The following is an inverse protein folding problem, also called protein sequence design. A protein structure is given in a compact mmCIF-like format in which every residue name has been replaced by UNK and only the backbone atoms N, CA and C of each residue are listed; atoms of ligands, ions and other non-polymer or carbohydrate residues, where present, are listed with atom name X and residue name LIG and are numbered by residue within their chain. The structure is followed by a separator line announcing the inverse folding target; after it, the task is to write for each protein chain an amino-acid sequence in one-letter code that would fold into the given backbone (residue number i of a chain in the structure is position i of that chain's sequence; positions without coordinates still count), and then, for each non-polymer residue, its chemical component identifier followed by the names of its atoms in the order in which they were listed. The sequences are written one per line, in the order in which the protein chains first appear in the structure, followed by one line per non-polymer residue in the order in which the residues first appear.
data_IF_476304408162
#
_entry.id   IF_476304408162
#
_cell.length_a   1.000
_cell.length_b   1.000
_cell.length_c   1.000
_cell.angle_alpha   90.00
_cell.angle_beta   90.00
_cell.angle_gamma   90.00
#
_symmetry.space_group_name_H-M   'P 1'
#
loop_
_entity.id
_entity.type
_entity.pdbx_description
1 polymer ?
#
# COMPACT_ATOMS: atom_id res chain seq x y z
N UNK A 1 -21.73 -6.47 26.98
CA UNK A 1 -21.45 -5.03 26.77
C UNK A 1 -19.98 -5.20 26.77
N UNK A 2 -18.95 -4.11 26.66
CA UNK A 2 -17.54 -3.90 26.47
C UNK A 2 -17.05 -3.04 27.76
N UNK A 3 -16.25 -3.62 28.51
CA UNK A 3 -15.87 -2.61 29.37
C UNK A 3 -14.23 -2.03 29.39
N UNK A 4 -13.72 -0.89 29.17
CA UNK A 4 -12.47 -0.97 28.75
C UNK A 4 -11.93 -0.36 29.93
N UNK A 5 -10.65 -1.59 30.28
CA UNK A 5 -10.25 -0.75 31.47
C UNK A 5 -9.03 0.42 31.18
N UNK A 6 -8.36 0.54 31.88
CA UNK A 6 -6.98 1.40 31.82
C UNK A 6 -5.64 0.65 31.18
N UNK A 7 -4.77 1.11 30.75
CA UNK A 7 -3.58 1.11 30.54
C UNK A 7 -2.80 0.66 31.58
N UNK A 8 -2.18 -0.57 31.39
CA UNK A 8 -1.48 -1.22 32.94
C UNK A 8 -0.14 -0.93 32.49
N UNK A 9 0.74 -1.41 33.53
CA UNK A 9 2.23 -0.86 33.22
C UNK A 9 2.26 -2.39 33.35
N UNK A 10 3.14 -2.36 32.62
CA UNK A 10 4.34 -4.13 32.43
C UNK A 10 4.86 -4.54 33.35
N UNK A 11 4.18 -4.73 34.64
CA UNK A 11 4.62 -5.18 35.90
C UNK A 11 3.61 -6.03 36.51
N UNK A 12 4.12 -7.54 36.52
CA UNK A 12 3.48 -8.86 36.48
C UNK A 12 2.29 -8.44 37.85
N UNK A 13 2.46 -7.72 38.92
CA UNK A 13 1.81 -8.14 39.95
C UNK A 13 0.47 -6.84 39.52
N UNK A 14 0.57 -5.70 38.45
CA UNK A 14 0.07 -5.05 38.10
C UNK A 14 -1.28 -5.57 37.07
N UNK A 15 -0.65 -6.12 36.20
CA UNK A 15 -1.21 -7.40 35.19
C UNK A 15 -1.95 -8.08 35.80
N UNK A 16 -1.73 -9.00 36.84
CA UNK A 16 -2.39 -9.99 37.65
C UNK A 16 -3.37 -9.51 38.01
N UNK A 17 -3.00 -8.17 39.02
CA UNK A 17 -4.51 -7.38 39.87
C UNK A 17 -5.46 -7.10 38.75
N UNK A 18 -4.89 -6.43 36.85
CA UNK A 18 -5.97 -6.18 36.55
C UNK A 18 -6.98 -7.24 35.65
N UNK A 19 -6.31 -8.18 35.70
CA UNK A 19 -6.67 -9.58 34.96
C UNK A 19 -7.48 -9.97 35.79
N UNK A 20 -7.53 -10.31 37.38
CA UNK A 20 -7.88 -10.95 38.43
C UNK A 20 -9.70 -10.22 38.12
N UNK A 21 -9.36 -8.56 38.29
CA UNK A 21 -10.77 -7.78 38.24
C UNK A 21 -11.44 -7.67 36.92
N UNK A 22 -10.73 -8.15 35.91
CA UNK A 22 -11.75 -8.05 34.68
C UNK A 22 -11.96 -9.64 34.35
N UNK A 23 -11.77 -10.50 34.77
CA UNK A 23 -12.57 -12.20 34.91
C UNK A 23 -13.18 -11.99 35.86
N UNK A 24 -13.32 -11.08 36.95
CA UNK A 24 -14.53 -11.15 38.49
C UNK A 24 -15.80 -10.42 37.56
N UNK A 25 -15.56 -9.21 36.88
CA UNK A 25 -16.29 -8.10 35.98
C UNK A 25 -17.21 -8.93 34.93
N UNK A 26 -16.45 -9.72 33.79
CA UNK A 26 -17.11 -9.79 32.34
C UNK A 26 -16.75 -11.37 32.50
N UNK A 27 -17.25 -11.71 30.88
CA UNK A 27 -17.35 -13.34 30.85
C UNK A 27 -16.41 -13.66 29.60
N UNK A 28 -15.57 -12.60 29.36
CA UNK A 28 -13.97 -12.79 28.41
C UNK A 28 -13.38 -11.54 28.55
N UNK A 29 -12.12 -11.57 28.99
CA UNK A 29 -11.11 -10.78 29.33
C UNK A 29 -9.99 -10.79 27.67
N UNK A 30 -9.81 -9.70 26.91
CA UNK A 30 -8.92 -9.87 25.86
C UNK A 30 -8.13 -8.89 26.47
N UNK A 31 -6.69 -9.24 26.56
CA UNK A 31 -5.81 -8.08 27.11
C UNK A 31 -4.79 -7.78 25.51
N UNK A 32 -4.91 -6.58 25.03
CA UNK A 32 -4.73 -5.96 24.18
C UNK A 32 -3.01 -5.79 24.29
N UNK A 33 -2.04 -5.82 22.99
CA UNK A 33 -0.93 -6.37 23.29
C UNK A 33 -0.21 -6.91 24.30
N UNK A 34 -1.24 -7.95 24.96
CA UNK A 34 -0.59 -8.49 26.11
C UNK A 34 0.38 -10.14 25.65
N UNK A 35 1.09 -10.42 24.39
CA UNK A 35 1.43 -11.20 23.87
C UNK A 35 2.87 -11.07 23.09
N UNK A 36 3.61 -11.51 23.22
CA UNK A 36 5.34 -11.40 22.86
C UNK A 36 5.68 -12.25 22.02
N UNK A 37 6.74 -12.41 21.39
CA UNK A 37 7.64 -13.21 21.16
C UNK A 37 9.02 -12.80 21.82
N UNK A 38 9.31 -11.55 22.66
CA UNK A 38 10.54 -11.05 23.00
C UNK A 38 10.74 -12.20 24.38
N UNK A 39 11.56 -11.65 25.17
CA UNK A 39 11.93 -12.01 26.67
C UNK A 39 11.63 -12.41 27.49
N UNK A 40 10.00 -11.54 27.71
CA UNK A 40 9.29 -11.29 28.68
C UNK A 40 7.74 -11.51 28.07
N UNK A 41 6.92 -12.59 28.36
CA UNK A 41 5.53 -12.83 28.22
C UNK A 41 5.14 -12.80 29.57
N UNK A 42 4.98 -11.60 30.13
CA UNK A 42 4.25 -11.96 31.62
C UNK A 42 2.91 -12.32 31.74
N UNK A 43 1.99 -11.90 30.33
CA UNK A 43 0.86 -12.23 30.19
C UNK A 43 0.17 -13.98 30.71
N UNK A 44 1.81 -14.47 29.17
CA UNK A 44 1.28 -16.26 29.74
C UNK A 44 1.59 -16.46 31.46
N UNK A 45 2.44 -15.58 31.65
CA UNK A 45 2.54 -16.29 32.66
C UNK A 45 1.48 -15.87 33.98
N UNK A 46 1.32 -14.64 34.25
CA UNK A 46 0.18 -14.52 34.85
C UNK A 46 -1.61 -15.39 34.91
N UNK A 47 -1.68 -15.66 32.98
CA UNK A 47 -2.95 -16.62 33.00
C UNK A 47 -2.80 -17.85 33.41
N UNK A 48 -1.19 -18.37 33.63
CA UNK A 48 -1.06 -19.80 34.18
C UNK A 48 -0.83 -20.06 35.57
N UNK A 49 -0.70 -18.73 36.35
CA UNK A 49 -0.60 -18.31 37.59
C UNK A 49 -2.44 -18.88 38.11
N UNK A 50 -2.89 -17.47 37.45
CA UNK A 50 -4.18 -17.12 37.79
C UNK A 50 -5.52 -18.57 37.60
N UNK A 51 -4.85 -19.52 36.38
CA UNK A 51 -5.97 -20.26 35.64
C UNK A 51 -5.03 -21.19 35.03
N UNK A 52 -5.30 -21.21 33.75
CA UNK A 52 -4.15 -22.12 32.91
C UNK A 52 -4.37 -21.60 31.27
N UNK A 53 -2.86 -22.01 31.10
CA UNK A 53 -2.80 -21.16 29.29
C UNK A 53 -3.19 -22.59 28.57
N UNK A 54 -3.90 -22.53 27.57
CA UNK A 54 -4.65 -23.42 26.65
C UNK A 54 -3.42 -23.62 25.46
N UNK A 55 -3.64 -22.69 25.23
CA UNK A 55 -2.74 -21.97 23.43
C UNK A 55 -1.57 -20.80 23.70
N UNK A 56 -0.56 -21.30 23.65
CA UNK A 56 0.80 -20.19 23.56
C UNK A 56 1.03 -20.15 22.21
N UNK A 57 0.66 -19.70 21.10
CA UNK A 57 0.77 -18.94 20.06
C UNK A 57 0.41 -19.96 18.97
N UNK A 58 -0.34 -19.83 18.20
CA UNK A 58 -0.76 -20.40 16.79
C UNK A 58 -0.40 -20.16 15.46
N UNK A 59 -0.05 -21.66 14.70
CA UNK A 59 0.72 -21.58 13.43
C UNK A 59 -0.33 -20.67 12.17
N UNK A 60 -0.29 -19.16 12.22
CA UNK A 60 -1.06 -18.16 11.95
C UNK A 60 -0.20 -17.05 11.35
N UNK A 61 -0.08 -16.50 10.22
CA UNK A 61 0.55 -15.37 9.51
C UNK A 61 -0.01 -14.24 9.43
N UNK A 62 -0.07 -13.17 9.97
CA UNK A 62 0.14 -12.89 10.77
C UNK A 62 -0.74 -12.87 12.06
N UNK A 63 0.02 -13.04 13.02
CA UNK A 63 -0.76 -13.13 14.49
C UNK A 63 -0.28 -14.53 15.10
N UNK A 64 1.07 -15.04 14.93
CA UNK A 64 1.61 -16.11 15.61
C UNK A 64 1.50 -16.05 17.20
N UNK A 65 1.64 -14.49 17.95
CA UNK A 65 2.06 -14.71 19.91
C UNK A 65 0.69 -15.18 20.01
N UNK A 66 -0.78 -15.33 19.71
CA UNK A 66 -1.79 -15.31 20.52
C UNK A 66 -1.81 -16.23 21.78
N UNK A 67 -2.13 -15.52 22.80
CA UNK A 67 -2.49 -16.48 23.66
C UNK A 67 -3.28 -16.83 24.13
N UNK A 68 -4.25 -18.50 24.52
CA UNK A 68 -5.76 -18.20 25.26
C UNK A 68 -5.25 -19.33 26.06
N UNK A 69 -6.04 -18.89 27.33
CA UNK A 69 -5.79 -19.19 28.36
C UNK A 69 -7.61 -19.11 28.77
N UNK A 70 -7.43 -19.28 30.47
CA UNK A 70 -8.80 -20.26 30.98
C UNK A 70 -8.43 -19.17 32.17
N UNK A 71 -9.46 -18.65 33.22
CA UNK A 71 -9.11 -18.07 34.67
C UNK A 71 -10.88 -18.12 35.17
N UNK A 72 -11.21 -19.42 35.98
CA UNK A 72 -12.50 -19.29 36.74
C UNK A 72 -13.70 -19.81 35.42
N UNK A 73 -13.52 -20.78 34.46
CA UNK A 73 -14.28 -20.58 33.42
C UNK A 73 -14.49 -20.27 32.07
N UNK A 74 -13.88 -18.90 32.67
CA UNK A 74 -14.09 -17.74 31.60
C UNK A 74 -12.61 -17.42 30.50
N UNK A 75 -13.31 -17.38 29.58
CA UNK A 75 -11.83 -17.34 28.25
C UNK A 75 -10.88 -15.75 28.87
N UNK A 76 -9.60 -15.99 29.00
CA UNK A 76 -8.62 -14.83 28.74
C UNK A 76 -7.73 -14.83 27.74
N UNK A 77 -7.76 -14.13 26.75
CA UNK A 77 -7.25 -13.91 25.01
C UNK A 77 -6.04 -12.85 25.28
N UNK A 78 -4.67 -13.18 25.04
CA UNK A 78 -3.71 -12.22 25.25
C UNK A 78 -3.48 -12.11 23.20
N UNK A 79 -3.59 -10.60 23.21
CA UNK A 79 -3.39 -10.56 21.23
C UNK A 79 -1.75 -10.36 21.09
N UNK A 80 -1.51 -10.18 20.27
CA UNK A 80 -0.11 -9.66 19.60
C UNK A 80 -0.78 -7.95 19.50
N UNK A 81 0.57 -7.97 20.09
CA UNK A 81 1.03 -5.89 20.24
C UNK A 81 0.93 -5.57 18.80
N UNK A 82 1.19 -6.01 17.30
CA UNK A 82 1.51 -6.22 16.03
C UNK A 82 0.04 -5.60 15.63
N UNK A 83 -0.34 -4.84 15.30
CA UNK A 83 -1.91 -4.29 14.70
C UNK A 83 -2.16 -5.42 13.53
N UNK A 84 -1.56 -5.82 12.68
CA UNK A 84 -2.41 -6.62 11.73
C UNK A 84 -2.05 -7.84 12.10
N UNK A 85 -1.30 -8.58 13.36
CA UNK A 85 -1.65 -9.70 13.92
C UNK A 85 -2.61 -9.95 15.05
N UNK A 86 -2.85 -8.56 15.34
CA UNK A 86 -4.06 -8.60 16.42
C UNK A 86 -5.52 -8.41 15.33
N UNK A 87 -5.93 -8.08 14.35
CA UNK A 87 -6.38 -8.26 13.53
C UNK A 87 -7.19 -9.55 12.53
N UNK A 88 -5.50 -9.91 12.45
CA UNK A 88 -6.19 -11.57 11.95
C UNK A 88 -6.47 -12.12 13.36
N UNK A 89 -6.02 -12.18 14.39
CA UNK A 89 -6.40 -12.85 15.70
C UNK A 89 -7.94 -12.77 16.12
N UNK A 90 -8.47 -11.00 15.77
CA UNK A 90 -9.74 -10.95 16.17
C UNK A 90 -10.70 -11.47 15.21
N UNK A 91 -10.15 -11.94 13.88
CA UNK A 91 -11.23 -12.07 12.50
C UNK A 91 -11.12 -13.75 12.39
N UNK A 92 -10.01 -14.07 12.35
CA UNK A 92 -10.19 -16.00 12.51
C UNK A 92 -10.01 -16.61 14.01
N UNK A 93 -9.84 -16.23 15.51
CA UNK A 93 -10.17 -16.52 16.40
C UNK A 93 -11.53 -16.01 17.17
N UNK A 94 -11.36 -14.75 17.45
CA UNK A 94 -11.99 -14.09 18.49
C UNK A 94 -13.85 -14.24 18.24
N UNK A 95 -13.77 -13.44 16.08
CA UNK A 95 -14.79 -13.32 15.74
C UNK A 95 -15.81 -14.63 15.94
N UNK A 96 -15.23 -15.88 15.47
CA UNK A 96 -15.82 -17.15 15.80
C UNK A 96 -15.94 -17.37 16.94
N UNK A 97 -15.22 -17.06 18.14
CA UNK A 97 -15.70 -17.76 19.11
C UNK A 97 -16.71 -16.54 20.01
N UNK A 98 -16.65 -15.31 19.50
CA UNK A 98 -18.14 -14.69 20.37
C UNK A 98 -19.62 -15.41 19.46
N UNK A 99 -18.98 -15.47 18.45
CA UNK A 99 -20.52 -16.26 17.44
C UNK A 99 -20.84 -17.32 18.08
N UNK A 100 -20.25 -18.13 18.93
CA UNK A 100 -20.66 -19.41 19.57
C UNK A 100 -20.64 -19.12 20.99
N UNK A 101 -20.96 -18.02 21.11
CA UNK A 101 -21.14 -17.62 22.45
C UNK A 101 -22.51 -16.63 22.21
N UNK A 102 -23.25 -16.77 21.08
CA UNK A 102 -24.54 -16.29 20.92
C UNK A 102 -24.38 -14.94 20.15
N UNK A 103 -23.28 -14.14 20.00
CA UNK A 103 -22.99 -12.69 19.50
C UNK A 103 -23.36 -12.68 18.00
N UNK A 104 -24.49 -12.04 17.40
CA UNK A 104 -24.48 -11.78 16.23
C UNK A 104 -22.75 -11.20 15.33
N UNK A 105 -22.32 -12.29 14.29
CA UNK A 105 -21.11 -11.81 14.00
C UNK A 105 -21.41 -11.84 12.03
N UNK A 106 -21.48 -11.15 11.72
CA UNK A 106 -21.89 -11.16 9.68
C UNK A 106 -20.93 -11.88 9.16
N UNK A 107 -21.52 -13.42 8.67
CA UNK A 107 -20.60 -13.36 7.67
C UNK A 107 -20.05 -12.99 6.55
N UNK A 108 -18.41 -12.76 5.99
CA UNK A 108 -18.08 -11.96 5.14
C UNK A 108 -18.61 -12.57 4.06
N UNK A 109 -18.64 -11.92 3.17
CA UNK A 109 -19.12 -12.34 2.25
C UNK A 109 -17.24 -12.88 0.68
N UNK A 110 -17.71 -13.56 -0.16
CA UNK A 110 -16.53 -14.04 -0.81
C UNK A 110 -16.94 -13.66 -2.21
N UNK A 111 -15.36 -13.56 -3.01
CA UNK A 111 -15.47 -13.62 -4.54
C UNK A 111 -14.00 -14.70 -5.14
N UNK A 112 -14.72 -14.88 -6.27
CA UNK A 112 -13.60 -15.40 -7.28
C UNK A 112 -12.85 -14.13 -7.76
N UNK A 113 -11.61 -13.83 -7.69
CA UNK A 113 -10.90 -13.02 -8.23
C UNK A 113 -9.15 -13.32 -8.73
N UNK A 114 -8.86 -12.74 -9.84
CA UNK A 114 -7.61 -13.01 -10.59
C UNK A 114 -6.51 -12.69 -9.53
N UNK A 115 -5.38 -12.86 -9.17
CA UNK A 115 -4.33 -12.58 -8.53
C UNK A 115 -3.41 -11.88 -9.62
N UNK A 116 -2.85 -10.64 -9.36
CA UNK A 116 -2.23 -9.52 -9.98
C UNK A 116 -0.14 -9.99 -10.16
N UNK A 117 0.20 -10.72 -8.59
CA UNK A 117 1.26 -11.20 -8.30
C UNK A 117 0.94 -12.13 -7.77
N UNK A 118 2.22 -13.79 -7.94
CA UNK A 118 2.25 -14.23 -7.57
C UNK A 118 2.56 -14.18 -5.93
N UNK A 119 2.15 -15.06 -4.83
CA UNK A 119 2.41 -15.03 -3.51
C UNK A 119 3.03 -16.22 -3.22
N UNK A 120 3.88 -16.20 -2.50
CA UNK A 120 4.90 -17.44 -1.72
C UNK A 120 4.50 -17.14 -0.50
N UNK A 121 4.38 -18.38 0.78
CA UNK A 121 3.64 -18.80 1.70
C UNK A 121 4.95 -20.18 2.17
N UNK A 122 4.79 -19.86 3.83
CA UNK A 122 5.91 -21.21 4.09
C UNK A 122 4.71 -22.53 4.30
N UNK A 123 5.09 -23.29 4.35
CA UNK A 123 4.50 -24.75 4.67
C UNK A 123 4.19 -24.79 5.93
N UNK A 124 3.40 -25.37 7.00
CA UNK A 124 2.79 -25.30 8.46
C UNK A 124 2.34 -24.27 8.93
N UNK A 125 1.95 -23.08 8.05
CA UNK A 125 1.51 -21.63 8.85
C UNK A 125 0.48 -20.85 7.48
N UNK A 126 -0.77 -21.20 8.40
CA UNK A 126 -2.00 -20.51 7.45
C UNK A 126 -1.48 -18.88 7.11
N UNK A 127 -1.15 -18.39 6.07
CA UNK A 127 -1.21 -16.91 5.73
C UNK A 127 -2.41 -16.35 5.49
N UNK A 128 -2.38 -15.37 5.53
CA UNK A 128 -3.44 -14.42 5.87
C UNK A 128 -3.15 -12.85 4.94
N UNK A 129 -3.27 -13.13 3.48
CA UNK A 129 -2.53 -11.83 2.61
C UNK A 129 -4.04 -10.92 2.84
N UNK A 130 -3.54 -9.49 2.51
CA UNK A 130 -4.02 -8.44 2.70
C UNK A 130 -4.11 -8.43 1.34
N UNK A 131 -5.63 -7.48 0.68
CA UNK A 131 -5.50 -7.33 -0.59
C UNK A 131 -6.43 -5.77 -1.05
N UNK A 132 -6.04 -5.54 -2.11
CA UNK A 132 -6.95 -4.25 -2.84
C UNK A 132 -7.89 -5.20 -4.12
N UNK A 133 -8.74 -5.29 -4.03
CA UNK A 133 -10.17 -6.29 -4.88
C UNK A 133 -10.79 -4.79 -5.84
N UNK A 134 -10.86 -5.35 -6.86
CA UNK A 134 -11.18 -3.85 -7.91
C UNK A 134 -12.19 -5.05 -9.14
N UNK A 135 -13.17 -4.37 -9.46
CA UNK A 135 -13.99 -5.32 -10.60
C UNK A 135 -13.72 -4.48 -12.12
N UNK A 136 -13.20 -5.53 -13.05
CA UNK A 136 -12.42 -4.65 -14.02
C UNK A 136 -13.52 -5.34 -15.05
N UNK A 137 -14.11 -4.99 -15.54
CA UNK A 137 -15.46 -5.43 -16.54
C UNK A 137 -16.39 -6.59 -15.53
N UNK A 138 -16.27 -7.71 -16.05
CA UNK A 138 -17.75 -8.65 -14.96
C UNK A 138 -16.04 -8.98 -14.57
N UNK A 139 -14.63 -9.29 -14.31
CA UNK A 139 -14.08 -10.50 -13.05
C UNK A 139 -13.64 -9.49 -12.07
N UNK A 140 -13.50 -9.67 -10.92
CA UNK A 140 -12.66 -9.37 -9.91
C UNK A 140 -11.13 -9.48 -10.08
N UNK A 141 -10.58 -8.50 -9.53
CA UNK A 141 -8.83 -8.77 -9.83
C UNK A 141 -8.14 -8.18 -8.27
N UNK A 142 -7.22 -8.84 -7.71
CA UNK A 142 -6.96 -9.03 -6.57
C UNK A 142 -5.10 -8.66 -6.53
N UNK A 143 -4.93 -7.73 -5.74
CA UNK A 143 -3.81 -6.82 -5.81
C UNK A 143 -2.97 -6.89 -4.54
N UNK A 144 -2.08 -7.71 -4.17
CA UNK A 144 -1.56 -8.17 -2.91
C UNK A 144 -1.26 -6.73 -2.10
N UNK A 145 -1.63 -6.63 -0.86
CA UNK A 145 -1.19 -5.45 -0.52
C UNK A 145 0.54 -5.58 -0.26
N UNK A 146 1.23 -4.51 -0.27
CA UNK A 146 2.67 -4.33 0.10
C UNK A 146 3.25 -5.08 1.38
N UNK A 147 4.03 -5.79 1.19
CA UNK A 147 4.71 -5.89 2.73
C UNK A 147 5.73 -5.09 3.29
N UNK A 148 5.60 -4.21 3.86
CA UNK A 148 6.80 -3.46 4.20
C UNK A 148 6.66 -2.75 4.73
N UNK A 149 7.50 -1.15 5.15
CA UNK A 149 7.47 -0.33 6.39
C UNK A 149 5.90 0.39 5.98
N UNK A 150 5.24 0.75 6.68
CA UNK A 150 3.92 1.43 6.90
C UNK A 150 2.52 0.46 7.10
N UNK A 151 2.76 -1.23 6.85
CA UNK A 151 2.27 -1.85 6.64
C UNK A 151 0.64 -2.17 7.59
N UNK A 152 0.33 -1.29 8.27
CA UNK A 152 -0.63 -0.73 9.12
C UNK A 152 -1.36 -0.02 7.86
N UNK A 153 -1.00 0.57 7.26
CA UNK A 153 -2.45 1.33 6.24
C UNK A 153 -2.30 0.13 5.24
N UNK A 154 -1.72 -1.29 5.02
CA UNK A 154 -2.16 -1.71 4.47
C UNK A 154 -3.62 -2.89 4.83
N UNK A 155 -3.64 -2.53 6.15
CA UNK A 155 -5.25 -2.67 6.71
C UNK A 155 -5.93 -2.37 6.74
N UNK A 156 -6.13 -0.64 6.25
CA UNK A 156 -7.05 0.41 5.99
C UNK A 156 -6.92 0.83 4.73
N UNK A 157 -6.39 0.34 3.88
CA UNK A 157 -6.35 -0.12 2.26
C UNK A 157 -6.80 -1.23 1.74
N UNK A 158 -6.61 -2.47 2.78
CA UNK A 158 -7.57 -3.10 2.31
C UNK A 158 -9.12 -3.71 2.20
N UNK A 159 -9.45 -4.20 1.05
CA UNK A 159 -10.80 -4.21 0.89
C UNK A 159 -11.38 -5.82 0.82
N UNK A 160 -9.99 -6.96 1.02
CA UNK A 160 -10.68 -8.11 1.14
C UNK A 160 -9.20 -9.22 1.34
N UNK A 161 -8.95 -10.08 1.72
CA UNK A 161 -7.94 -11.05 2.11
C UNK A 161 -8.46 -12.25 1.43
N UNK A 162 -7.33 -12.92 1.53
CA UNK A 162 -6.91 -14.22 0.74
C UNK A 162 -5.98 -14.90 1.95
N UNK A 163 -6.89 -16.71 2.65
CA UNK A 163 -6.13 -17.48 3.32
C UNK A 163 -5.26 -17.91 2.28
N UNK A 164 -4.12 -18.12 2.65
CA UNK A 164 -3.32 -19.23 1.67
C UNK A 164 -3.37 -20.65 3.27
N UNK A 165 -3.96 -21.62 2.65
CA UNK A 165 -3.68 -23.05 3.81
C UNK A 165 -2.34 -22.89 3.93
N UNK A 166 -2.06 -23.69 5.14
CA UNK A 166 -0.73 -24.26 5.78
C UNK A 166 -0.28 -25.14 4.92
N UNK A 167 -0.96 -26.12 4.12
CA UNK A 167 -0.92 -27.34 3.14
C UNK A 167 -0.35 -26.75 1.74
N UNK A 168 -0.10 -25.32 1.05
CA UNK A 168 -0.03 -24.68 0.11
C UNK A 168 1.25 -23.55 0.37
N UNK A 169 1.93 -24.07 -1.00
CA UNK A 169 3.84 -22.86 -1.05
C UNK A 169 3.31 -21.44 -1.30
N UNK A 170 1.95 -21.32 -2.00
CA UNK A 170 1.41 -19.77 -2.46
C UNK A 170 0.41 -20.14 -3.67
N UNK A 171 0.33 -19.37 -4.49
CA UNK A 171 -0.59 -18.86 -5.72
C UNK A 171 0.25 -18.16 -6.65
N UNK A 172 -0.09 -18.41 -7.82
CA UNK A 172 1.16 -17.50 -8.84
C UNK A 172 -0.20 -16.42 -9.32
N UNK A 173 0.87 -15.56 -10.23
CA UNK A 173 -0.05 -14.58 -10.81
C UNK A 173 -0.44 -15.24 -11.86
N UNK A 174 -2.05 -14.67 -11.83
CA UNK A 174 -3.24 -15.05 -12.92
C UNK A 174 -3.97 -15.74 -12.66
N UNK A 175 -3.71 -16.64 -11.45
CA UNK A 175 -4.57 -17.77 -11.03
C UNK A 175 -5.47 -17.04 -9.84
N UNK A 176 -6.88 -17.90 -10.44
CA UNK A 176 -7.98 -17.18 -9.56
C UNK A 176 -8.42 -17.81 -8.35
N UNK A 177 -8.58 -16.64 -7.14
CA UNK A 177 -8.46 -17.52 -5.61
C UNK A 177 -9.82 -16.99 -5.45
N UNK A 178 -10.25 -17.91 -4.30
CA UNK A 178 -11.57 -17.23 -3.38
C UNK A 178 -10.71 -16.33 -2.27
N UNK A 179 -11.41 -14.78 -2.30
CA UNK A 179 -10.57 -13.99 -1.52
C UNK A 179 -12.55 -13.58 -0.60
N UNK A 180 -12.17 -13.75 0.50
CA UNK A 180 -13.04 -12.94 1.45
C UNK A 180 -12.81 -11.28 1.56
N UNK A 181 -14.06 -10.74 1.41
CA UNK A 181 -14.45 -9.56 1.83
C UNK A 181 -14.13 -8.65 3.23
N UNK A 182 -13.55 -7.67 3.06
CA UNK A 182 -13.48 -6.94 4.16
C UNK A 182 -14.37 -5.46 4.35
N UNK A 183 -15.55 -5.45 3.26
CA UNK A 183 -16.41 -4.33 2.77
C UNK A 183 -17.53 -5.25 2.35
N UNK A 184 -18.70 -4.43 2.60
CA UNK A 184 -20.03 -4.88 1.30
C UNK A 184 -19.36 -4.92 0.49
N UNK A 185 -19.81 -6.01 -0.62
CA UNK A 185 -19.86 -6.43 -2.03
C UNK A 185 -20.21 -4.74 -2.89
N UNK A 186 -21.06 -4.18 -2.73
CA UNK A 186 -20.74 -3.05 -3.38
C UNK A 186 -19.98 -1.99 -3.37
N UNK A 187 -18.38 -1.99 -2.16
CA UNK A 187 -17.45 -1.61 -1.71
C UNK A 187 -16.55 -2.14 -2.82
N UNK A 188 -16.29 -3.27 -2.66
CA UNK A 188 -15.35 -4.03 -3.74
C UNK A 188 -15.73 -3.52 -5.21
N UNK A 189 -17.05 -3.78 -5.83
CA UNK A 189 -17.28 -2.92 -6.98
C UNK A 189 -17.23 -1.33 -7.12
N UNK A 190 -17.26 -1.00 -5.94
CA UNK A 190 -17.20 0.56 -6.51
C UNK A 190 -15.66 0.66 -6.37
N UNK A 191 -14.65 -0.09 -6.14
CA UNK A 191 -12.76 -0.11 -6.05
C UNK A 191 -12.25 -0.09 -7.52
N UNK A 192 -11.46 1.10 -7.80
CA UNK A 192 -11.09 1.06 -8.51
C UNK A 192 -9.34 1.16 -8.22
N UNK A 193 -9.18 -0.21 -9.32
CA UNK A 193 -7.39 -0.39 -9.25
C UNK A 193 -6.37 0.34 -9.97
N UNK A 194 -5.56 1.39 -9.65
CA UNK A 194 -4.35 2.28 -10.22
C UNK A 194 -3.36 1.60 -9.98
N UNK A 195 -2.62 1.42 -10.93
CA UNK A 195 -1.36 0.56 -10.94
C UNK A 195 -0.64 1.13 -11.90
N UNK A 196 0.73 1.78 -10.72
CA UNK A 196 1.83 2.73 -11.81
C UNK A 196 2.93 3.09 -10.70
N UNK A 197 3.14 4.56 -11.43
CA UNK A 197 4.09 5.47 -11.14
C UNK A 197 3.21 6.36 -9.60
N UNK A 198 3.92 6.46 -8.67
CA UNK A 198 3.69 7.34 -7.51
C UNK A 198 3.41 8.70 -8.18
N UNK A 199 2.51 9.59 -7.59
CA UNK A 199 2.80 10.89 -7.16
C UNK A 199 2.28 11.10 -6.06
N UNK A 200 2.73 12.23 -5.14
CA UNK A 200 1.40 12.75 -4.07
C UNK A 200 0.24 13.14 -4.32
N UNK A 201 -0.03 13.68 -5.36
CA UNK A 201 -1.44 14.50 -6.21
C UNK A 201 -2.36 13.18 -5.71
N UNK A 202 -1.95 11.81 -6.45
CA UNK A 202 -3.16 10.71 -6.45
C UNK A 202 -3.66 10.32 -4.73
N UNK A 203 -2.78 10.68 -3.89
CA UNK A 203 -3.37 10.81 -2.24
C UNK A 203 -4.87 11.43 -2.39
N UNK A 204 -4.27 12.98 -2.68
CA UNK A 204 -5.62 13.60 -3.43
C UNK A 204 -6.56 13.07 -4.20
N UNK A 205 -6.43 13.28 -5.48
CA UNK A 205 -7.44 12.58 -5.92
C UNK A 205 -8.03 11.34 -5.63
N UNK A 206 -7.85 10.48 -4.52
CA UNK A 206 -8.55 9.18 -4.08
C UNK A 206 -9.08 9.88 -3.01
N UNK A 207 -8.81 10.98 -2.29
CA UNK A 207 -9.90 11.86 -1.44
C UNK A 207 -11.35 12.50 -2.34
N UNK A 208 -10.95 13.19 -2.91
CA UNK A 208 -11.76 13.58 -4.10
C UNK A 208 -12.86 12.53 -4.73
N UNK A 209 -12.28 11.65 -5.40
CA UNK A 209 -13.13 10.13 -5.97
C UNK A 209 -13.75 9.61 -4.92
N UNK A 210 -13.62 9.40 -3.53
CA UNK A 210 -14.07 8.98 -2.44
C UNK A 210 -15.30 9.25 -2.31
N UNK A 211 -15.56 11.51 -2.42
CA UNK A 211 -16.63 11.56 -1.93
C UNK A 211 -17.71 11.44 -2.99
N UNK A 212 -17.40 10.78 -4.50
CA UNK A 212 -17.66 10.44 -5.37
C UNK A 212 -18.59 9.43 -5.30
N UNK A 213 -17.92 8.51 -4.20
CA UNK A 213 -18.31 7.09 -4.10
C UNK A 213 -17.58 6.13 -4.69
N UNK A 214 -16.25 6.50 -5.14
CA UNK A 214 -15.20 5.59 -5.74
C UNK A 214 -14.22 5.68 -5.06
N UNK A 215 -13.72 4.20 -4.49
CA UNK A 215 -12.46 3.90 -3.81
C UNK A 215 -11.04 3.51 -4.71
N UNK A 216 -9.97 4.44 -4.53
CA UNK A 216 -8.84 4.40 -5.61
C UNK A 216 -7.80 3.18 -4.91
N UNK A 217 -7.63 1.99 -5.45
CA UNK A 217 -6.24 1.12 -4.77
C UNK A 217 -5.45 1.50 -5.46
N UNK A 218 -4.66 2.46 -5.19
CA UNK A 218 -2.56 2.15 -5.43
C UNK A 218 -2.24 1.72 -5.71
N UNK A 219 -1.52 0.97 -6.24
CA UNK A 219 -0.19 -0.13 -6.55
C UNK A 219 1.11 0.49 -7.11
N UNK A 220 2.00 0.93 -6.34
CA UNK A 220 3.40 1.76 -6.97
C UNK A 220 4.26 0.87 -7.45
N UNK A 221 4.22 0.06 -8.50
CA UNK A 221 5.30 -0.83 -9.59
C UNK A 221 6.26 0.22 -10.77
N UNK A 222 6.05 1.22 -10.64
CA UNK A 222 6.63 2.44 -11.53
C UNK A 222 5.98 2.71 -12.61
N UNK A 223 6.09 3.30 -13.71
CA UNK A 223 5.64 3.56 -14.94
C UNK A 223 5.76 2.27 -16.06
N UNK A 224 6.56 1.15 -15.97
CA UNK A 224 6.37 0.15 -16.77
C UNK A 224 5.92 -0.59 -16.65
N UNK A 225 5.84 -1.06 -14.58
CA UNK A 225 5.22 -2.20 -14.40
C UNK A 225 3.53 -1.61 -14.34
N UNK A 226 3.11 -0.64 -14.41
CA UNK A 226 1.59 0.15 -14.76
C UNK A 226 1.53 -0.16 -16.28
N UNK A 227 2.05 -0.08 -17.07
CA UNK A 227 1.98 -0.56 -18.75
C UNK A 227 1.90 -1.80 -18.70
N UNK A 228 2.27 -3.11 -17.94
CA UNK A 228 2.52 -4.22 -18.22
C UNK A 228 1.05 -4.59 -17.15
N UNK A 229 0.81 -3.73 -16.52
CA UNK A 229 -0.66 -4.29 -15.36
C UNK A 229 -2.08 -4.12 -16.66
N UNK A 230 -1.63 -3.15 -16.99
CA UNK A 230 -2.45 -2.66 -18.47
C UNK A 230 -2.96 -3.90 -19.61
N UNK A 231 -1.50 -4.31 -20.20
CA UNK A 231 -1.49 -5.31 -20.97
C UNK A 231 -2.12 -6.79 -20.45
N UNK A 232 -2.20 -6.86 -19.16
CA UNK A 232 -2.72 -8.19 -18.61
C UNK A 232 -4.26 -7.62 -17.78
N UNK A 233 -4.29 -6.88 -18.55
CA UNK A 233 -5.93 -5.99 -17.70
C UNK A 233 -5.86 -6.81 -16.24
N UNK A 234 -5.13 -5.88 -15.47
CA UNK A 234 -4.81 -5.90 -14.26
C UNK A 234 -4.94 -5.08 -13.54
N UNK A 235 -5.38 -3.59 -13.84
CA UNK A 235 -5.80 -2.26 -13.45
C UNK A 235 -6.95 -1.56 -14.66
N UNK A 236 -7.28 -0.60 -14.05
CA UNK A 236 -8.45 -0.09 -14.70
C UNK A 236 -7.36 0.92 -15.16
N UNK A 237 -6.52 1.85 -14.69
CA UNK A 237 -5.97 2.60 -15.38
C UNK A 237 -4.27 2.76 -14.61
N UNK A 238 -3.47 3.05 -15.18
CA UNK A 238 -1.80 3.36 -14.91
C UNK A 238 -0.99 4.94 -15.19
N UNK A 239 -1.08 5.56 -14.04
CA UNK A 239 -0.04 6.66 -13.91
C UNK A 239 1.04 6.45 -14.52
N UNK A 240 1.60 7.63 -15.49
CA UNK A 240 2.82 7.63 -15.93
C UNK A 240 3.48 8.45 -16.06
N UNK A 241 4.75 8.63 -16.32
CA UNK A 241 5.66 9.62 -17.08
C UNK A 241 7.04 9.08 -17.60
N UNK A 242 7.02 8.26 -18.50
CA UNK A 242 8.09 7.80 -19.52
C UNK A 242 8.60 8.61 -20.22
N UNK A 243 9.84 8.87 -20.79
CA UNK A 243 10.46 9.73 -21.71
C UNK A 243 10.52 8.95 -22.62
N UNK A 244 10.61 9.37 -23.65
CA UNK A 244 11.43 8.63 -24.90
C UNK A 244 12.52 9.76 -26.19
N UNK A 245 13.41 8.95 -25.96
CA UNK A 245 14.27 9.44 -27.03
C UNK A 245 14.45 10.77 -27.26
N UNK A 246 13.01 11.12 -27.80
CA UNK A 246 12.63 12.45 -28.73
C UNK A 246 12.09 13.52 -28.03
N UNK A 247 12.11 12.93 -26.35
CA UNK A 247 11.30 13.94 -25.36
C UNK A 247 9.79 13.76 -25.38
N UNK A 248 9.01 13.52 -26.18
CA UNK A 248 7.76 13.31 -25.61
C UNK A 248 7.53 12.24 -24.59
N UNK A 249 6.91 11.64 -23.69
CA UNK A 249 5.91 11.23 -22.56
C UNK A 249 4.91 10.52 -23.36
N UNK A 250 5.29 8.80 -22.79
CA UNK A 250 4.20 7.94 -22.70
C UNK A 250 3.88 7.34 -23.94
N UNK A 251 4.04 7.89 -25.33
CA UNK A 251 3.26 7.45 -26.62
C UNK A 251 4.06 6.45 -26.76
N UNK A 252 5.28 6.71 -26.98
CA UNK A 252 5.74 5.59 -28.20
C UNK A 252 5.81 4.22 -26.81
N UNK A 253 6.17 4.16 -25.46
CA UNK A 253 5.76 3.10 -24.69
C UNK A 253 4.32 2.49 -24.55
N UNK A 254 3.51 2.89 -25.05
CA UNK A 254 2.59 2.54 -25.16
C UNK A 254 2.17 1.90 -26.67
N UNK A 255 2.72 2.46 -27.55
CA UNK A 255 2.61 1.99 -28.65
C UNK A 255 3.88 0.75 -28.88
N UNK A 256 5.15 0.74 -27.94
CA UNK A 256 5.84 -0.47 -28.30
C UNK A 256 5.42 -1.90 -27.29
N UNK A 257 4.85 -1.79 -26.37
CA UNK A 257 4.39 -2.38 -25.31
C UNK A 257 3.12 -2.67 -25.37
N UNK A 258 1.40 -2.19 -25.78
CA UNK A 258 0.46 -2.33 -25.92
C UNK A 258 0.03 -2.27 -27.24
N UNK A 259 0.77 -2.97 -28.59
CA UNK A 259 0.54 -2.62 -29.61
C UNK A 259 -0.78 -3.17 -30.22
N UNK A 260 -1.67 -2.21 -30.94
CA UNK A 260 -3.11 -2.35 -30.98
C UNK A 260 -4.14 -2.38 -29.87
N UNK A 261 -3.64 -2.07 -28.87
CA UNK A 261 -4.67 -1.64 -27.93
C UNK A 261 -4.91 -0.09 -27.96
N UNK A 262 -6.01 0.33 -28.03
CA UNK A 262 -6.59 1.92 -27.93
C UNK A 262 -6.33 2.11 -26.11
N UNK A 263 -5.63 3.30 -26.27
CA UNK A 263 -5.20 4.14 -24.99
C UNK A 263 -5.46 5.37 -25.00
N UNK A 264 -6.36 5.54 -23.86
CA UNK A 264 -6.64 7.16 -23.57
C UNK A 264 -5.25 7.59 -22.58
N UNK A 265 -5.32 8.77 -22.30
CA UNK A 265 -3.83 9.60 -21.48
C UNK A 265 -5.08 10.68 -21.15
N UNK A 266 -5.08 10.81 -19.68
CA UNK A 266 -5.49 11.37 -19.12
C UNK A 266 -4.44 12.47 -18.03
N UNK A 267 -4.47 13.98 -18.60
CA UNK A 267 -3.22 14.82 -18.38
C UNK A 267 -3.71 14.93 -16.81
N UNK A 268 -2.76 14.26 -15.94
CA UNK A 268 -2.86 15.00 -14.63
C UNK A 268 -2.52 16.38 -14.47
N UNK A 269 -0.94 16.42 -14.48
CA UNK A 269 -0.19 17.64 -14.54
C UNK A 269 1.06 17.49 -15.48
N UNK A 270 1.85 18.52 -15.65
CA UNK A 270 3.14 18.34 -16.03
C UNK A 270 3.55 18.77 -14.35
N UNK A 271 4.83 18.58 -14.20
CA UNK A 271 5.26 18.30 -12.82
C UNK A 271 6.93 18.38 -12.42
N UNK A 272 7.18 18.68 -11.93
CA UNK A 272 9.02 18.95 -11.87
C UNK A 272 9.39 18.05 -11.09
N UNK A 273 10.65 17.37 -11.92
CA UNK A 273 11.36 16.67 -11.15
C UNK A 273 12.75 17.46 -10.86
N UNK A 274 13.97 17.24 -10.13
CA UNK A 274 14.82 17.42 -9.75
C UNK A 274 15.59 16.42 -8.29
N UNK A 275 16.75 16.91 -8.55
CA UNK A 275 17.51 16.80 -6.98
C UNK A 275 17.44 17.13 -5.72
N UNK A 276 16.83 16.65 -4.86
CA UNK A 276 16.45 16.69 -3.45
C UNK A 276 17.92 16.46 -2.42
N UNK A 277 18.06 17.08 -1.81
CA UNK A 277 19.50 17.41 -0.98
C UNK A 277 19.09 18.24 0.18
N UNK A 278 20.20 18.05 1.31
CA UNK A 278 20.19 19.14 2.39
C UNK A 278 20.93 20.09 1.98
N UNK A 279 22.07 20.25 0.92
CA UNK A 279 22.80 21.18 0.67
C UNK A 279 22.71 22.03 -0.58
N UNK A 280 21.82 21.58 -1.68
CA UNK A 280 21.58 22.22 -3.13
C UNK A 280 22.11 21.29 -4.06
N UNK A 281 22.74 20.33 -3.81
CA UNK A 281 23.51 19.34 -4.91
C UNK A 281 22.33 19.29 -6.04
N UNK A 282 23.50 19.30 -7.19
CA UNK A 282 23.34 19.25 -8.57
C UNK A 282 23.47 17.69 -9.50
N UNK A 283 23.25 17.02 -10.33
CA UNK A 283 23.31 16.09 -10.85
C UNK A 283 24.99 16.11 -11.22
N UNK A 284 25.75 17.14 -11.28
CA UNK A 284 27.15 17.05 -11.35
C UNK A 284 28.08 16.66 -10.33
N UNK A 285 27.01 17.11 -9.06
CA UNK A 285 27.72 16.58 -7.58
C UNK A 285 27.56 15.24 -7.49
N UNK A 286 26.57 14.05 -7.77
CA UNK A 286 26.19 12.98 -7.48
C UNK A 286 27.38 11.79 -7.65
N UNK A 287 28.48 11.90 -8.26
CA UNK A 287 29.85 11.64 -7.70
C UNK A 287 30.27 11.13 -6.85
N UNK A 288 30.10 12.44 -6.10
CA UNK A 288 31.07 12.34 -4.33
C UNK A 288 30.21 12.23 -3.55
N UNK A 289 29.11 11.94 -3.62
CA UNK A 289 27.93 12.03 -2.54
C UNK A 289 27.42 10.77 -2.59
N UNK A 290 26.65 10.75 -1.41
CA UNK A 290 25.57 8.68 -0.86
C UNK A 290 24.18 9.49 -1.79
N UNK A 291 23.94 8.87 -2.44
CA UNK A 291 22.68 8.81 -3.08
C UNK A 291 21.27 8.25 -3.08
N UNK A 292 20.15 7.99 -2.72
CA UNK A 292 18.88 7.21 -3.10
C UNK A 292 18.00 7.26 -4.41
N UNK A 293 18.00 6.13 -5.21
CA UNK A 293 17.60 6.24 -6.08
C UNK A 293 15.99 5.88 -6.37
N UNK A 294 15.12 6.04 -6.98
CA UNK A 294 13.93 5.37 -7.54
C UNK A 294 14.38 3.70 -8.04
N UNK A 295 13.07 3.44 -7.83
CA UNK A 295 13.32 1.80 -8.14
C UNK A 295 13.56 1.92 -10.05
N UNK A 296 14.16 0.93 -10.24
CA UNK A 296 14.22 0.54 -11.93
C UNK A 296 12.59 0.41 -12.49
N UNK A 297 12.73 0.88 -13.98
CA UNK A 297 11.68 0.75 -14.45
C UNK A 297 10.63 1.92 -14.19
N UNK A 298 11.19 2.79 -13.09
CA UNK A 298 10.48 4.34 -12.77
C UNK A 298 10.29 5.25 -13.93
N UNK A 299 9.49 6.08 -14.61
CA UNK A 299 10.12 7.09 -15.43
C UNK A 299 11.26 8.34 -14.79
N UNK A 300 11.56 8.34 -13.65
CA UNK A 300 12.25 9.03 -12.75
C UNK A 300 13.73 8.24 -13.01
N UNK A 301 13.88 6.91 -12.70
CA UNK A 301 15.11 6.42 -12.78
C UNK A 301 15.34 6.49 -14.64
N UNK A 302 14.59 6.63 -15.10
CA UNK A 302 14.40 7.09 -16.80
C UNK A 302 15.26 7.84 -17.13
N UNK A 303 14.56 9.10 -16.77
CA UNK A 303 14.78 10.32 -16.59
C UNK A 303 16.42 10.79 -15.90
N UNK A 304 16.74 9.84 -14.92
CA UNK A 304 18.02 10.58 -14.18
C UNK A 304 19.25 9.23 -15.56
N UNK A 305 18.60 8.24 -15.96
CA UNK A 305 20.07 7.83 -16.51
C UNK A 305 20.02 8.40 -18.31
N UNK A 306 19.15 9.20 -18.66
CA UNK A 306 19.02 9.88 -19.46
C UNK A 306 19.97 10.78 -19.34
N UNK A 307 19.74 12.03 -18.32
CA UNK A 307 20.46 13.14 -17.97
C UNK A 307 21.78 12.61 -17.78
N UNK A 308 21.98 11.40 -16.72
CA UNK A 308 23.42 10.97 -16.43
C UNK A 308 23.97 10.57 -17.71
N UNK A 309 23.72 9.79 -19.01
CA UNK A 309 24.33 9.96 -20.36
C UNK A 309 24.72 11.47 -20.66
N UNK A 310 23.76 12.13 -20.36
CA UNK A 310 24.36 13.66 -21.46
C UNK A 310 25.27 14.20 -20.68
N UNK A 311 25.31 14.18 -19.42
CA UNK A 311 26.48 14.80 -18.66
C UNK A 311 27.51 13.74 -18.36
N UNK A 312 28.01 12.95 -19.50
CA UNK A 312 28.90 12.09 -19.27
C UNK A 312 29.20 11.33 -18.29
N UNK A 313 28.06 11.32 -17.17
CA UNK A 313 28.30 10.70 -15.78
C UNK A 313 28.16 8.98 -15.48
N UNK A 314 28.97 8.23 -15.58
CA UNK A 314 28.70 6.83 -15.52
C UNK A 314 27.82 6.57 -14.02
N UNK A 315 27.09 5.95 -13.85
CA UNK A 315 26.20 5.18 -13.22
C UNK A 315 27.18 4.23 -12.02
N UNK A 316 28.46 3.80 -12.22
CA UNK A 316 29.17 3.33 -11.35
C UNK A 316 30.44 3.93 -10.45
N UNK A 317 30.00 5.12 -10.95
CA UNK A 317 30.93 6.43 -10.33
C UNK A 317 29.64 6.85 -8.68
N UNK A 318 28.67 6.59 -8.84
CA UNK A 318 27.81 7.12 -8.08
C UNK A 318 27.28 6.29 -6.85
N UNK A 319 27.85 6.38 -5.54
CA UNK A 319 27.91 6.03 -4.52
C UNK A 319 26.13 5.63 -3.88
N UNK A 320 25.67 4.31 -3.66
CA UNK A 320 24.09 3.95 -3.72
C UNK A 320 23.01 4.11 -4.37
N UNK A 321 23.53 4.54 -5.72
CA UNK A 321 23.11 3.95 -7.34
C UNK A 321 22.15 3.34 -7.31
N UNK A 322 22.27 2.14 -7.22
CA UNK A 322 21.79 0.64 -6.88
C UNK A 322 20.55 0.41 -5.35
N UNK A 323 20.62 1.57 -4.68
CA UNK A 323 19.93 1.61 -3.40
C UNK A 323 18.30 2.14 -3.83
N UNK A 324 17.75 1.87 -3.57
CA UNK A 324 16.09 2.08 -4.31
C UNK A 324 15.27 1.92 -3.47
N UNK A 325 14.25 3.03 -3.61
CA UNK A 325 12.69 3.17 -2.70
C UNK A 325 11.70 3.28 -3.71
N UNK A 326 10.99 3.30 -3.24
CA UNK A 326 9.84 2.86 -4.07
C UNK A 326 8.41 3.93 -4.09
N UNK A 327 8.95 5.15 -3.77
CA UNK A 327 8.10 6.02 -3.24
C UNK A 327 8.92 7.80 -3.60
N UNK A 328 8.53 8.74 -4.18
CA UNK A 328 8.96 10.28 -4.05
C UNK A 328 8.88 10.69 -2.35
N UNK A 329 8.10 10.25 -1.83
CA UNK A 329 8.43 10.57 -0.10
C UNK A 329 9.27 9.98 0.96
N UNK A 330 9.17 8.74 0.09
CA UNK A 330 10.72 7.98 0.78
C UNK A 330 12.16 8.40 -0.06
N UNK A 331 12.36 8.73 -1.21
CA UNK A 331 13.23 9.16 -1.11
C UNK A 331 13.74 11.00 -0.47
N UNK A 332 13.05 11.63 -0.31
CA UNK A 332 13.02 12.81 0.51
C UNK A 332 13.00 12.22 1.82
N UNK A 333 12.86 11.40 2.19
CA UNK A 333 12.81 11.23 3.65
C UNK A 333 14.22 10.46 4.10
N UNK A 334 14.41 9.61 3.33
CA UNK A 334 15.84 9.57 3.27
C UNK A 334 16.75 10.86 2.87
N UNK A 335 16.55 11.69 2.43
CA UNK A 335 17.90 12.18 2.18
C UNK A 335 17.91 13.22 3.89
N UNK A 336 16.37 13.54 4.21
CA UNK A 336 16.07 14.10 5.42
C UNK A 336 16.74 13.65 6.33
N UNK A 337 16.64 12.00 6.60
CA UNK A 337 17.06 10.82 8.17
C UNK A 337 18.70 10.90 7.35
N UNK A 338 19.10 11.73 6.80
CA UNK A 338 20.90 11.58 6.32
C UNK A 338 21.11 10.48 6.20
N UNK A 339 20.39 9.10 5.58
CA UNK A 339 20.34 7.93 4.96
C UNK A 339 21.47 8.06 3.79
N UNK A 340 21.05 8.76 3.25
CA UNK A 340 21.46 9.49 1.50
C UNK A 340 21.70 11.11 1.54
N UNK A 341 22.44 11.59 1.06
CA UNK A 341 23.05 13.22 0.67
C UNK A 341 22.05 13.79 -0.19
N UNK A 342 21.72 13.19 -0.89
CA UNK A 342 20.79 13.25 -2.33
C UNK A 342 19.35 11.87 -3.37
N UNK A 343 18.75 12.50 -3.95
CA UNK A 343 18.18 11.74 -4.56
C UNK A 343 17.05 12.13 -5.35
N UNK A 344 16.64 11.81 -6.28
CA UNK A 344 15.96 12.47 -7.88
C UNK A 344 14.20 12.07 -7.32
N UNK A 345 13.62 13.51 -7.44
CA UNK A 345 11.97 13.14 -6.87
C UNK A 345 11.25 14.45 -7.30
N UNK A 346 9.96 14.48 -7.25
CA UNK A 346 9.11 15.25 -7.21
C UNK A 346 9.50 16.75 -6.42
N UNK A 347 9.23 18.11 -6.75
CA UNK A 347 9.44 18.76 -5.80
C UNK A 347 8.14 19.22 -5.07
N UNK A 348 7.08 18.79 -4.84
CA UNK A 348 6.48 18.68 -3.83
C UNK A 348 6.92 17.68 -3.17
N UNK A 349 7.34 16.73 -3.00
CA UNK A 349 8.07 15.27 -1.92
C UNK A 349 9.19 16.60 -1.07
N UNK A 350 10.05 16.97 -1.86
CA UNK A 350 10.93 17.61 -1.55
C UNK A 350 10.69 18.80 -0.42
N UNK A 351 9.98 19.30 -1.12
CA UNK A 351 8.96 20.63 -0.10
C UNK A 351 8.29 20.40 1.37
N UNK A 352 7.73 19.03 1.52
CA UNK A 352 7.49 18.28 2.00
C UNK A 352 7.86 18.42 3.27
N UNK A 353 9.43 17.82 3.12
CA UNK A 353 10.05 17.94 4.23
C UNK A 353 11.37 18.56 4.52
N UNK A 354 11.11 20.08 3.43
CA UNK A 354 11.98 21.32 3.95
C UNK A 354 13.08 21.09 3.17
N UNK A 355 13.40 20.31 2.02
CA UNK A 355 14.66 20.12 1.33
C UNK A 355 14.67 21.61 0.58
N UNK A 356 16.26 21.25 -0.05
CA UNK A 356 16.98 21.97 -1.13
C UNK A 356 16.43 21.23 -2.44
N UNK A 357 16.33 21.19 -3.70
CA UNK A 357 15.57 21.71 -4.52
C UNK A 357 16.14 21.73 -6.03
N UNK A 358 17.33 21.10 -6.57
CA UNK A 358 17.77 21.52 -7.69
C UNK A 358 16.72 21.45 -8.88
N UNK A 359 16.18 22.01 -9.98
CA UNK A 359 15.13 21.48 -10.87
C UNK A 359 15.97 20.63 -12.14
N UNK A 360 15.69 19.51 -12.59
CA UNK A 360 16.52 18.65 -13.70
C UNK A 360 15.62 18.90 -15.22
N UNK A 361 14.21 18.71 -14.94
CA UNK A 361 13.40 18.57 -16.04
C UNK A 361 11.76 18.69 -15.73
N UNK A 362 10.69 19.13 -16.55
CA UNK A 362 9.66 19.04 -16.30
C UNK A 362 9.34 17.99 -17.16
N UNK A 363 8.06 17.11 -16.85
CA UNK A 363 7.66 15.78 -17.58
C UNK A 363 6.02 15.68 -17.05
N UNK A 364 5.42 15.00 -18.44
CA UNK A 364 4.05 14.61 -17.93
C UNK A 364 3.65 13.82 -17.68
N UNK A 365 2.55 14.11 -16.42
CA UNK A 365 2.45 12.97 -15.62
C UNK A 365 0.81 12.70 -16.13
N UNK A 366 0.65 11.25 -16.48
CA UNK A 366 -0.67 11.35 -17.23
C UNK A 366 -1.34 9.64 -16.63
N UNK A 367 -2.83 9.46 -16.31
CA UNK A 367 -3.14 8.41 -16.06
C UNK A 367 -3.43 7.67 -17.60
N UNK A 368 -2.69 6.42 -17.72
CA UNK A 368 -3.50 5.40 -19.14
C UNK A 368 -4.42 5.02 -18.68
N UNK A 369 -5.37 5.00 -19.75
CA UNK A 369 -6.60 3.94 -19.47
C UNK A 369 -7.40 3.47 -20.70
N UNK A 370 -7.48 1.99 -19.99
CA UNK A 370 -8.38 1.38 -21.89
C UNK A 370 -9.71 2.57 -22.35
N UNK A 371 -9.56 2.20 -23.95
CA UNK A 371 -10.50 3.29 -24.42
C UNK A 371 -12.10 2.61 -23.78
N UNK A 372 -12.19 0.99 -23.64
CA UNK A 372 -13.40 0.96 -23.29
C UNK A 372 -13.70 0.73 -22.07
N UNK A 373 -12.43 1.21 -21.17
CA UNK A 373 -12.48 1.44 -19.79
C UNK A 373 -13.40 2.82 -19.31
N UNK A 374 -13.14 3.86 -19.86
CA UNK A 374 -13.79 5.04 -20.28
C UNK A 374 -15.02 5.32 -19.82
N UNK A 375 -15.82 4.04 -20.62
CA UNK A 375 -17.46 4.02 -20.61
C UNK A 375 -17.72 3.59 -18.96
N UNK A 376 -16.97 3.38 -18.14
CA UNK A 376 -16.86 2.89 -16.58
C UNK A 376 -17.71 4.25 -15.83
N UNK A 377 -18.23 4.07 -15.08
CA UNK A 377 -18.78 5.38 -14.62
C UNK A 377 -18.05 5.53 -13.20
N UNK A 378 -16.75 4.99 -13.01
CA UNK A 378 -16.45 5.07 -11.71
C UNK A 378 -15.23 5.68 -12.23
N UNK A 379 -14.75 5.31 -13.93
CA UNK A 379 -13.67 6.00 -14.11
C UNK A 379 -14.09 7.40 -14.67
N UNK A 380 -15.42 7.48 -14.77
CA UNK A 380 -16.21 9.50 -15.14
C UNK A 380 -15.88 9.68 -13.87
N UNK A 381 -15.84 9.47 -12.47
CA UNK A 381 -15.52 9.98 -11.07
C UNK A 381 -14.67 10.73 -11.39
N UNK A 382 -13.36 9.60 -10.98
CA UNK A 382 -11.89 9.92 -11.86
C UNK A 382 -11.69 11.28 -12.38
N UNK A 383 -12.12 11.29 -13.29
CA UNK A 383 -12.17 12.07 -14.80
C UNK A 383 -12.62 13.66 -14.63
N UNK A 384 -13.42 13.72 -14.09
CA UNK A 384 -14.17 14.99 -13.12
C UNK A 384 -13.52 14.84 -12.28
N UNK A 385 -12.91 14.39 -11.10
CA UNK A 385 -12.23 14.96 -9.88
C UNK A 385 -10.89 15.46 -10.47
N UNK A 386 -10.35 14.95 -11.07
CA UNK A 386 -9.11 15.81 -11.97
C UNK A 386 -9.55 17.23 -12.57
N UNK A 387 -10.96 17.45 -13.01
CA UNK A 387 -10.85 18.63 -13.81
C UNK A 387 -11.67 19.06 -13.32
N UNK A 388 -11.58 18.92 -11.79
CA UNK A 388 -12.19 20.13 -10.85
C UNK A 388 -11.06 21.04 -10.48
N UNK A 389 -11.64 22.20 -10.16
CA UNK A 389 -11.29 23.40 -9.73
C UNK A 389 -10.72 23.06 -8.21
N UNK A 390 -11.22 22.20 -7.91
CA UNK A 390 -10.43 21.64 -6.33
C UNK A 390 -9.56 21.03 -6.51
N UNK A 391 -9.17 20.23 -7.26
CA UNK A 391 -7.77 19.51 -7.90
C UNK A 391 -7.10 20.08 -8.35
N UNK A 392 -7.44 21.53 -8.97
CA UNK A 392 -6.21 21.85 -9.71
C UNK A 392 -5.48 22.98 -8.16
N UNK A 393 -6.56 23.31 -7.61
CA UNK A 393 -6.12 24.32 -6.29
C UNK A 393 -4.86 23.17 -5.48
N UNK A 394 -5.27 21.82 -5.22
CA UNK A 394 -4.36 20.90 -4.43
C UNK A 394 -3.34 21.02 -5.74
N UNK A 395 -3.18 20.76 -6.92
CA UNK A 395 -1.98 21.29 -7.61
C UNK A 395 -1.03 22.38 -7.16
N UNK A 396 -1.78 23.31 -7.35
CA UNK A 396 -1.19 24.42 -6.95
C UNK A 396 -0.79 24.97 -5.31
N UNK A 397 -1.20 24.81 -4.53
CA UNK A 397 -0.87 24.77 -3.13
C UNK A 397 0.23 23.90 -3.01
N UNK A 398 0.60 22.51 -3.77
CA UNK A 398 1.52 21.41 -3.89
C UNK A 398 2.98 21.95 -4.06
N UNK A 399 2.61 22.97 -4.98
CA UNK A 399 3.76 23.69 -6.19
C UNK A 399 4.59 22.13 -6.87
N UNK A 400 4.95 23.04 -7.72
CA UNK A 400 5.90 22.45 -9.01
C UNK A 400 5.10 21.70 -10.19
N UNK A 401 4.12 22.07 -10.20
CA UNK A 401 2.87 21.40 -11.15
C UNK A 401 2.37 22.83 -11.91
N UNK A 402 2.46 21.69 -13.29
CA UNK A 402 1.48 22.94 -14.38
C UNK A 402 0.21 22.02 -14.78
N UNK A 403 -1.04 22.95 -14.09
CA UNK A 403 -2.14 22.87 -14.55
C UNK A 403 -2.85 23.08 -15.93
N UNK A 404 -1.95 23.67 -16.77
CA UNK A 404 -2.35 24.23 -18.11
C UNK A 404 -3.44 23.22 -18.72
N UNK A 405 -3.13 21.92 -18.84
CA UNK A 405 -3.52 20.77 -19.70
C UNK A 405 -4.59 19.89 -18.81
N UNK A 406 -4.41 19.90 -17.45
CA UNK A 406 -4.95 19.14 -16.30
C UNK A 406 -6.24 18.48 -16.61
N UNK A 407 -7.10 17.29 -16.94
CA UNK A 407 -8.20 17.26 -17.61
C UNK A 407 -8.07 16.81 -18.81
N UNK A 408 -7.21 17.30 -19.67
CA UNK A 408 -7.25 16.61 -20.74
C UNK A 408 -6.85 15.27 -21.57
N UNK A 409 -8.23 14.90 -21.91
CA UNK A 409 -7.94 13.57 -22.66
C UNK A 409 -7.47 13.37 -24.19
N UNK A 410 -5.84 12.50 -24.33
CA UNK A 410 -5.58 12.53 -25.79
C UNK A 410 -6.00 11.06 -25.98
N UNK A 411 -6.16 10.51 -27.22
CA UNK A 411 -6.01 9.59 -27.53
C UNK A 411 -4.95 8.24 -27.93
N UNK A 412 -3.96 8.24 -28.02
CA UNK A 412 -3.21 6.95 -28.36
C UNK A 412 -3.57 5.88 -28.96
N UNK A 413 -3.55 5.94 -29.95
CA UNK A 413 -3.77 4.25 -31.30
C UNK A 413 -2.99 3.43 -31.20
#
# INVERSE_FOLDING_TARGET
TCTRYPLTPDEPDRIRQAIRTAVAENDLVIVSAGSSAGTRDYTADVIGELGEVLIHGVAIKPGKPVIIGKINEKPVIGMPGYPLGALTVIRELLLPLLSRCGLFVPEPGSVPARLTSTLHSDVGTDEFVLLSLGKISDRFVATPQSRGSGIQMSAVRANGYLRIPSSVEGYEAGEEVQVTLMVPGSGAESSVLVTGSHDPVLDYLSELAQRGGVEIHSTHVGSMGGVLALKRGDCHAAPMHLLSPDGDYNREYLEKYLPGEDISLLCIAQREQGIASREGYSLSDLPDIRFINRQKGSGTRILLDYELRRAGISPDQIAGYDREVTTHLAVALAVKSGEADAGMCVYSAARALGLAFVPVARERYELAIPQETLSDPRIGVIVDAVRSEEFKSVLERLGGYDSTETGVLRRVP
#
